data_IF_892451089986
#
_entry.id   IF_892451089986
#
_cell.length_a   1.000
_cell.length_b   1.000
_cell.length_c   1.000
_cell.angle_alpha   90.00
_cell.angle_beta   90.00
_cell.angle_gamma   90.00
#
_symmetry.space_group_name_H-M   'P 1'
#
loop_
_entity.id
_entity.type
_entity.pdbx_description
1 polymer ?
#
# COMPACT_ATOMS: atom_id res chain seq x y z
N UNK A 1 -9.90 -54.89 -60.18
CA UNK A 1 -10.52 -54.49 -58.90
C UNK A 1 -9.66 -53.66 -58.27
N UNK A 2 -9.76 -52.69 -57.90
CA UNK A 2 -8.94 -52.07 -57.33
C UNK A 2 -9.18 -51.42 -55.86
N UNK A 3 -8.33 -52.06 -54.43
CA UNK A 3 -8.64 -51.10 -53.12
C UNK A 3 -7.65 -50.11 -52.72
N UNK A 4 -8.28 -48.98 -53.39
CA UNK A 4 -7.66 -47.56 -52.73
C UNK A 4 -7.68 -47.27 -51.39
N UNK A 5 -6.04 -47.82 -50.59
CA UNK A 5 -6.21 -47.43 -49.09
C UNK A 5 -5.70 -45.84 -48.98
N UNK A 6 -6.93 -45.05 -48.98
CA UNK A 6 -6.11 -43.24 -48.35
C UNK A 6 -5.50 -43.08 -47.24
N UNK A 7 -4.89 -43.33 -46.42
CA UNK A 7 -4.36 -42.81 -45.15
C UNK A 7 -4.30 -41.59 -44.93
N UNK A 8 -5.15 -40.59 -44.50
CA UNK A 8 -5.03 -39.16 -44.32
C UNK A 8 -4.54 -39.26 -43.07
N UNK A 9 -2.84 -39.09 -43.23
CA UNK A 9 -2.26 -38.59 -41.57
C UNK A 9 -2.45 -36.57 -41.40
N UNK A 10 -3.65 -37.14 -39.97
CA UNK A 10 -3.81 -35.49 -39.89
C UNK A 10 -2.83 -35.67 -38.95
N UNK A 11 -1.86 -34.51 -39.48
CA UNK A 11 -0.58 -34.00 -38.82
C UNK A 11 -1.14 -33.37 -37.67
N UNK A 12 -0.21 -33.59 -36.90
CA UNK A 12 -0.75 -32.85 -35.29
C UNK A 12 -0.10 -31.68 -35.74
N UNK A 13 -0.36 -30.30 -35.57
CA UNK A 13 0.25 -29.38 -35.38
C UNK A 13 0.43 -28.81 -33.79
N UNK A 14 2.08 -29.00 -33.60
CA UNK A 14 2.51 -28.38 -32.65
C UNK A 14 3.45 -29.27 -31.87
N UNK A 15 4.69 -30.44 -32.65
CA UNK A 15 5.46 -30.82 -31.81
C UNK A 15 6.46 -29.70 -31.70
N UNK A 16 6.88 -28.96 -30.29
CA UNK A 16 7.81 -28.14 -30.36
C UNK A 16 9.45 -29.16 -31.04
N UNK A 17 9.78 -28.45 -31.67
CA UNK A 17 11.24 -28.62 -32.02
C UNK A 17 12.47 -28.59 -31.14
N UNK A 18 12.65 -29.71 -30.06
CA UNK A 18 14.30 -29.19 -29.27
C UNK A 18 15.29 -28.86 -30.34
N UNK A 19 15.19 -27.66 -30.03
CA UNK A 19 16.22 -27.09 -30.50
C UNK A 19 17.56 -27.24 -29.71
N UNK A 20 18.73 -27.88 -30.54
CA UNK A 20 19.53 -28.59 -30.40
C UNK A 20 20.34 -27.53 -30.08
N UNK A 21 21.28 -27.51 -29.16
CA UNK A 21 21.88 -26.40 -28.59
C UNK A 21 23.36 -26.30 -29.19
N UNK A 22 23.10 -24.78 -30.05
CA UNK A 22 24.05 -24.25 -30.87
C UNK A 22 25.20 -24.44 -30.60
N UNK A 23 26.33 -24.56 -30.66
CA UNK A 23 27.63 -24.79 -30.25
C UNK A 23 28.14 -23.39 -30.00
N UNK A 24 27.73 -22.34 -30.12
CA UNK A 24 28.76 -21.22 -30.71
C UNK A 24 27.85 -19.94 -29.82
N UNK A 25 27.02 -20.20 -28.87
CA UNK A 25 26.16 -19.29 -28.28
C UNK A 25 27.14 -19.57 -26.55
N UNK A 26 27.61 -17.79 -26.15
CA UNK A 26 28.02 -17.75 -24.87
C UNK A 26 27.02 -17.94 -23.63
N UNK A 27 27.31 -18.36 -22.69
CA UNK A 27 26.13 -18.52 -21.46
C UNK A 27 25.59 -16.82 -21.66
N UNK A 28 26.80 -15.41 -21.52
CA UNK A 28 26.08 -14.68 -21.36
C UNK A 28 24.87 -14.06 -22.55
N UNK A 29 24.91 -14.83 -23.79
CA UNK A 29 24.18 -14.43 -24.77
C UNK A 29 22.48 -15.13 -24.13
N UNK A 30 22.76 -16.06 -24.04
CA UNK A 30 21.67 -16.90 -23.85
C UNK A 30 21.01 -16.26 -22.32
N UNK A 31 21.81 -15.70 -21.64
CA UNK A 31 21.56 -14.87 -20.62
C UNK A 31 20.65 -13.86 -20.92
N UNK A 32 20.97 -12.50 -21.77
CA UNK A 32 20.61 -11.81 -22.15
C UNK A 32 18.73 -12.19 -23.30
N UNK A 33 19.01 -13.10 -23.79
CA UNK A 33 17.68 -13.72 -24.26
C UNK A 33 16.35 -14.04 -23.95
N UNK A 34 16.82 -14.70 -22.53
CA UNK A 34 15.80 -14.83 -21.45
C UNK A 34 15.17 -13.52 -20.86
N UNK A 35 15.58 -12.78 -20.75
CA UNK A 35 15.36 -11.49 -20.09
C UNK A 35 14.14 -10.77 -21.18
N UNK A 36 12.46 -11.71 -20.84
CA UNK A 36 11.54 -10.75 -21.67
C UNK A 36 10.81 -12.13 -22.29
N UNK A 37 11.12 -13.12 -22.32
CA UNK A 37 9.94 -14.17 -23.05
C UNK A 37 9.83 -14.85 -21.64
N UNK A 38 8.40 -15.12 -21.35
CA UNK A 38 7.74 -16.10 -20.40
C UNK A 38 8.18 -17.44 -20.91
N UNK A 39 9.44 -18.14 -21.28
CA UNK A 39 9.87 -19.22 -21.49
C UNK A 39 9.65 -20.70 -20.72
N UNK A 40 8.41 -20.95 -19.96
CA UNK A 40 8.49 -22.01 -19.59
C UNK A 40 8.47 -23.43 -20.34
N UNK A 41 8.57 -24.26 -19.94
CA UNK A 41 8.84 -26.15 -20.59
C UNK A 41 7.19 -26.25 -21.22
N UNK A 42 6.26 -25.85 -20.73
CA UNK A 42 4.79 -25.79 -21.47
C UNK A 42 4.51 -24.82 -21.53
N UNK A 43 4.74 -23.74 -21.66
CA UNK A 43 4.20 -22.65 -21.93
C UNK A 43 3.54 -21.67 -20.83
N UNK A 44 3.50 -22.54 -19.62
CA UNK A 44 2.62 -22.06 -18.14
C UNK A 44 3.35 -21.45 -17.55
N UNK A 45 3.09 -20.38 -16.85
CA UNK A 45 3.49 -19.64 -16.26
C UNK A 45 3.98 -20.18 -15.06
N UNK A 46 5.44 -20.09 -14.34
CA UNK A 46 5.74 -20.87 -13.15
C UNK A 46 4.75 -20.38 -12.03
N UNK A 47 4.63 -19.02 -11.94
CA UNK A 47 4.14 -18.68 -10.64
C UNK A 47 2.23 -18.10 -11.40
N UNK A 48 1.21 -18.55 -10.65
CA UNK A 48 0.16 -17.24 -11.11
C UNK A 48 0.14 -15.85 -10.79
N UNK A 49 0.17 -15.15 -11.65
CA UNK A 49 -0.23 -13.48 -11.55
C UNK A 49 -0.75 -13.54 -10.36
N UNK A 50 -1.32 -12.44 -9.46
CA UNK A 50 -1.87 -11.36 -8.85
C UNK A 50 -2.64 -10.76 -9.86
N UNK A 51 -4.22 -10.90 -10.11
CA UNK A 51 -4.95 -10.28 -11.12
C UNK A 51 -5.09 -8.67 -10.40
N UNK A 52 -4.18 -8.34 -9.74
CA UNK A 52 -4.65 -7.06 -8.86
C UNK A 52 -4.87 -5.64 -9.56
N UNK A 53 -6.03 -5.13 -9.88
CA UNK A 53 -6.31 -3.95 -10.44
C UNK A 53 -5.90 -2.62 -9.82
N UNK A 54 -6.19 -1.89 -10.37
CA UNK A 54 -5.99 -0.36 -9.76
C UNK A 54 -6.58 0.04 -8.48
N UNK A 55 -8.01 -1.35 -8.01
CA UNK A 55 -8.30 -1.10 -7.33
C UNK A 55 -7.83 -1.01 -5.75
N UNK A 56 -6.57 -2.11 -6.06
CA UNK A 56 -5.74 -2.92 -5.09
C UNK A 56 -4.87 -1.67 -4.65
N UNK A 57 -3.75 -0.89 -5.72
CA UNK A 57 -2.72 -0.29 -5.32
C UNK A 57 -3.56 1.32 -4.28
N UNK A 58 -4.74 1.75 -4.90
CA UNK A 58 -5.40 2.65 -4.34
C UNK A 58 -6.18 2.14 -2.74
N UNK A 59 -6.38 1.40 -2.89
CA UNK A 59 -6.95 0.46 -1.31
C UNK A 59 -5.85 0.89 -0.59
N UNK A 60 -4.82 0.19 -1.09
CA UNK A 60 -3.19 -0.19 -0.20
C UNK A 60 -3.08 1.32 0.42
N UNK A 61 -3.62 2.70 -0.61
CA UNK A 61 -2.78 3.79 -0.28
C UNK A 61 -3.84 4.28 0.37
N UNK A 62 -5.26 4.38 0.39
CA UNK A 62 -6.52 4.73 0.84
C UNK A 62 -6.18 4.50 3.28
N UNK A 63 -6.29 2.77 2.68
CA UNK A 63 -6.08 2.40 3.74
C UNK A 63 -5.13 2.45 5.17
N UNK A 64 -3.68 2.74 3.97
CA UNK A 64 -2.76 3.41 4.67
C UNK A 64 -2.70 4.48 5.64
N UNK A 65 -3.68 5.39 4.68
CA UNK A 65 -4.13 6.72 5.08
C UNK A 65 -4.94 7.09 6.56
N UNK A 66 -6.42 5.65 6.27
CA UNK A 66 -7.32 5.38 7.14
C UNK A 66 -6.76 5.06 8.74
N UNK A 67 -5.64 4.37 8.14
CA UNK A 67 -5.27 3.85 9.85
C UNK A 67 -3.92 4.65 10.45
N UNK A 68 -3.04 5.53 9.82
CA UNK A 68 -2.45 6.53 10.35
C UNK A 68 -3.28 8.14 10.56
N UNK A 69 -3.86 8.11 9.99
CA UNK A 69 -5.11 9.26 10.36
C UNK A 69 -5.99 9.36 11.38
N UNK A 70 -6.16 7.88 11.63
CA UNK A 70 -6.81 7.24 13.15
C UNK A 70 -5.71 7.97 14.17
N UNK A 71 -4.47 6.90 14.06
CA UNK A 71 -3.68 6.60 15.05
C UNK A 71 -3.11 8.43 15.63
N UNK A 72 -3.01 9.16 14.56
CA UNK A 72 -2.67 10.72 14.40
C UNK A 72 -3.70 11.19 15.46
N UNK A 73 -4.85 11.59 15.57
CA UNK A 73 -6.04 11.65 16.05
C UNK A 73 -6.51 11.40 17.05
N UNK A 74 -5.94 10.01 17.39
CA UNK A 74 -6.51 9.49 18.42
C UNK A 74 -5.03 10.15 19.80
N UNK A 75 -3.63 9.83 19.22
CA UNK A 75 -2.75 10.51 19.92
C UNK A 75 -2.87 12.41 20.90
N UNK A 76 -3.05 12.57 19.20
CA UNK A 76 -3.71 14.17 19.40
C UNK A 76 -5.08 13.96 20.60
N UNK A 77 -5.64 13.52 20.59
CA UNK A 77 -7.22 13.55 21.78
C UNK A 77 -6.63 13.38 22.88
N UNK A 78 -6.05 11.77 23.23
CA UNK A 78 -5.31 11.42 24.56
C UNK A 78 -4.66 12.77 25.20
N UNK A 79 -3.30 13.11 24.08
CA UNK A 79 -2.27 14.22 24.45
C UNK A 79 -3.10 16.04 24.88
N UNK A 80 -4.42 15.77 24.29
CA UNK A 80 -5.07 17.25 24.71
C UNK A 80 -4.58 18.55 23.42
N UNK A 81 -4.14 17.51 22.42
CA UNK A 81 -3.62 18.67 21.46
C UNK A 81 -4.92 19.16 20.31
N UNK A 82 -4.10 20.09 19.69
CA UNK A 82 -5.80 20.71 18.49
C UNK A 82 -7.43 20.27 18.65
N UNK A 83 -7.73 20.45 18.77
CA UNK A 83 -9.01 20.06 18.60
C UNK A 83 -9.21 19.90 16.89
N UNK A 84 -8.89 20.53 15.94
CA UNK A 84 -9.08 20.34 14.99
C UNK A 84 -8.46 19.30 14.03
N UNK A 85 -7.63 19.07 14.75
CA UNK A 85 -6.83 18.21 14.30
C UNK A 85 -7.07 17.00 14.64
N UNK A 86 -7.93 16.63 15.84
CA UNK A 86 -8.38 15.42 15.77
C UNK A 86 -9.57 15.16 15.02
N UNK A 87 -10.52 16.33 14.94
CA UNK A 87 -11.51 16.13 14.07
C UNK A 87 -11.47 16.16 12.93
N UNK A 88 -10.91 16.45 12.11
CA UNK A 88 -9.52 16.40 10.48
C UNK A 88 -9.51 15.04 10.32
N UNK A 89 -8.27 14.25 11.24
CA UNK A 89 -8.56 12.99 11.39
C UNK A 89 -9.59 11.82 11.84
N UNK A 90 -10.12 12.18 12.15
CA UNK A 90 -11.29 11.33 12.25
C UNK A 90 -11.79 10.85 11.16
N UNK A 91 -12.70 12.58 10.35
CA UNK A 91 -12.84 12.52 9.04
C UNK A 91 -12.17 11.49 7.83
N UNK A 92 -11.39 12.23 8.29
CA UNK A 92 -10.14 11.82 6.96
C UNK A 92 -10.13 10.39 7.15
N UNK A 93 -9.43 10.00 8.11
CA UNK A 93 -9.67 8.05 8.66
C UNK A 93 -11.24 7.61 7.99
N UNK A 94 -12.28 8.23 8.29
CA UNK A 94 -13.66 7.32 8.09
C UNK A 94 -14.04 7.36 6.63
N UNK A 95 -13.96 8.39 6.04
CA UNK A 95 -13.90 9.01 4.35
C UNK A 95 -12.86 8.00 3.47
N UNK A 96 -11.45 7.91 4.19
CA UNK A 96 -10.82 7.17 3.69
C UNK A 96 -11.12 5.34 3.62
N UNK A 97 -11.57 5.14 4.87
CA UNK A 97 -12.25 3.60 5.12
C UNK A 97 -13.40 3.56 4.13
N UNK A 98 -14.20 4.32 4.21
CA UNK A 98 -15.86 4.11 3.59
C UNK A 98 -15.28 3.68 1.74
N UNK A 99 -14.01 4.14 1.72
CA UNK A 99 -13.68 3.91 -0.07
C UNK A 99 -12.69 2.37 0.05
N UNK A 100 -11.96 2.12 1.40
CA UNK A 100 -11.48 0.97 0.78
C UNK A 100 -12.24 -0.25 1.07
N UNK A 101 -13.43 -1.08 1.78
CA UNK A 101 -14.14 -2.38 1.64
C UNK A 101 -14.18 -2.37 0.07
N UNK A 102 -15.19 -0.69 -1.00
CA UNK A 102 -15.48 -1.04 -1.85
C UNK A 102 -14.19 -1.32 -2.74
N UNK A 103 -13.47 -0.61 -2.48
CA UNK A 103 -12.37 -1.07 -3.69
C UNK A 103 -12.40 -2.72 -3.46
N UNK A 104 -12.17 -3.52 -2.44
CA UNK A 104 -11.84 -4.81 -2.29
C UNK A 104 -13.36 -5.02 -3.14
N UNK A 105 -14.02 -5.21 -2.83
CA UNK A 105 -15.27 -5.57 -3.16
C UNK A 105 -15.17 -5.58 -5.24
N UNK A 106 -15.06 -4.30 -5.24
CA UNK A 106 -14.69 -4.57 -6.78
C UNK A 106 -13.65 -5.20 -7.64
N UNK A 107 -12.71 -5.67 -6.75
CA UNK A 107 -11.62 -6.55 -7.16
C UNK A 107 -11.45 -7.65 -7.22
N UNK A 108 -12.69 -8.52 -6.48
CA UNK A 108 -13.18 -9.64 -6.07
C UNK A 108 -14.11 -9.88 -7.73
N UNK A 109 -13.08 -11.42 -8.49
CA UNK A 109 -14.24 -12.41 -9.33
C UNK A 109 -15.32 -12.21 -9.49
N UNK A 110 -16.01 -12.43 -8.28
CA UNK A 110 -17.26 -12.36 -7.81
C UNK A 110 -17.31 -11.77 -6.67
N UNK A 111 -18.39 -10.35 -6.82
CA UNK A 111 -18.29 -9.37 -5.56
C UNK A 111 -19.78 -9.32 -4.71
N UNK A 112 -20.61 -10.31 -5.58
CA UNK A 112 -21.76 -10.93 -5.01
C UNK A 112 -21.62 -11.65 -3.33
N UNK A 113 -20.83 -12.29 -3.67
CA UNK A 113 -19.95 -13.50 -2.38
C UNK A 113 -18.80 -12.80 -1.22
N UNK A 114 -18.71 -11.67 -1.24
CA UNK A 114 -18.17 -10.56 -0.14
C UNK A 114 -18.01 -11.22 0.83
N UNK A 115 -19.80 -11.40 1.39
CA UNK A 115 -20.50 -11.51 3.13
C UNK A 115 -19.69 -13.11 2.84
N UNK A 116 -19.10 -14.04 2.52
CA UNK A 116 -18.29 -14.80 2.58
C UNK A 116 -16.90 -14.75 3.34
N UNK A 117 -16.22 -14.04 3.14
CA UNK A 117 -15.10 -13.65 3.57
C UNK A 117 -15.24 -13.48 5.61
N UNK A 118 -16.66 -12.79 5.93
CA UNK A 118 -17.13 -12.41 7.13
C UNK A 118 -17.50 -13.49 7.63
N UNK A 119 -18.13 -14.70 7.44
CA UNK A 119 -18.56 -15.95 7.71
C UNK A 119 -17.60 -16.74 8.59
N UNK A 120 -16.07 -17.07 8.31
CA UNK A 120 -15.17 -17.82 8.90
C UNK A 120 -14.06 -17.04 9.37
N UNK A 121 -13.17 -16.99 10.34
CA UNK A 121 -12.29 -15.89 10.95
C UNK A 121 -10.93 -17.35 10.76
N UNK A 122 -10.13 -17.33 9.82
CA UNK A 122 -9.07 -18.17 9.61
C UNK A 122 -7.60 -17.38 9.82
N UNK A 123 -7.09 -17.70 10.83
CA UNK A 123 -5.41 -17.20 11.15
C UNK A 123 -4.79 -17.44 10.54
N UNK A 124 -4.81 -18.87 10.08
CA UNK A 124 -3.63 -19.25 8.88
C UNK A 124 -3.76 -18.80 7.42
N UNK A 125 -4.52 -17.34 7.08
CA UNK A 125 -5.10 -17.20 6.12
C UNK A 125 -4.84 -15.41 6.04
N UNK A 126 -3.37 -14.81 5.13
CA UNK A 126 -3.75 -13.45 5.11
C UNK A 126 -4.92 -13.12 5.22
N UNK A 127 -5.78 -13.00 3.93
CA UNK A 127 -6.57 -12.36 3.38
C UNK A 127 -7.57 -12.47 4.44
N UNK A 128 -8.49 -13.60 5.25
CA UNK A 128 -9.21 -13.37 6.37
C UNK A 128 -8.27 -12.42 7.48
N UNK A 129 -7.43 -12.24 7.84
CA UNK A 129 -6.98 -11.65 8.98
C UNK A 129 -7.66 -10.43 8.77
N UNK A 130 -6.62 -9.95 7.20
CA UNK A 130 -7.05 -8.65 6.60
C UNK A 130 -8.86 -8.16 6.74
N UNK A 131 -9.56 -8.70 6.37
CA UNK A 131 -10.84 -8.47 5.97
C UNK A 131 -11.71 -8.61 7.53
N UNK A 132 -10.88 -9.58 8.53
CA UNK A 132 -11.74 -8.85 9.77
C UNK A 132 -10.86 -8.00 11.02
N UNK A 133 -9.55 -7.46 10.49
CA UNK A 133 -8.99 -6.43 11.20
C UNK A 133 -9.60 -5.49 10.25
N UNK A 134 -10.08 -5.28 8.93
CA UNK A 134 -10.59 -4.20 8.17
C UNK A 134 -12.19 -4.04 8.87
N UNK A 135 -12.98 -5.04 9.15
CA UNK A 135 -14.23 -4.66 9.99
C UNK A 135 -14.30 -4.55 10.95
N UNK A 136 -13.26 -4.83 12.02
CA UNK A 136 -12.64 -4.31 13.32
C UNK A 136 -12.27 -2.79 13.65
N UNK A 137 -11.55 -2.47 12.54
CA UNK A 137 -11.28 -0.99 12.60
C UNK A 137 -12.28 -0.32 12.30
N UNK A 138 -13.26 -0.68 11.12
CA UNK A 138 -14.26 0.08 10.55
C UNK A 138 -15.47 0.27 11.62
N UNK A 139 -15.49 -0.65 12.78
CA UNK A 139 -16.50 -0.38 13.60
C UNK A 139 -15.74 0.75 14.52
N UNK A 140 -14.73 0.67 15.67
CA UNK A 140 -14.04 1.59 16.29
C UNK A 140 -14.33 2.89 15.54
N UNK A 141 -13.71 2.89 14.17
CA UNK A 141 -13.51 4.27 13.20
C UNK A 141 -15.00 5.13 13.26
N UNK A 142 -16.12 3.88 13.05
CA UNK A 142 -17.22 4.55 12.98
C UNK A 142 -17.87 4.99 14.22
N UNK A 143 -17.83 4.22 15.72
CA UNK A 143 -17.88 4.72 16.34
C UNK A 143 -17.43 5.82 17.13
N UNK A 144 -16.09 6.30 16.70
CA UNK A 144 -15.34 7.87 17.35
C UNK A 144 -16.16 8.64 16.22
N UNK A 145 -15.94 8.50 15.05
CA UNK A 145 -16.69 9.68 14.07
C UNK A 145 -18.23 9.62 14.59
N UNK A 146 -18.97 8.76 14.49
CA UNK A 146 -20.58 9.37 15.36
C UNK A 146 -20.20 9.88 16.75
N UNK A 147 -19.55 9.64 17.39
CA UNK A 147 -19.26 10.56 18.83
C UNK A 147 -18.85 11.90 18.04
N UNK A 148 -17.53 12.34 17.15
CA UNK A 148 -17.56 13.17 16.49
C UNK A 148 -18.42 14.18 15.80
N UNK A 149 -19.08 13.67 15.27
CA UNK A 149 -20.71 13.70 14.53
C UNK A 149 -21.68 14.66 15.43
N UNK A 150 -21.84 13.73 16.60
CA UNK A 150 -22.94 14.35 17.72
C UNK A 150 -21.78 15.17 18.79
N UNK A 151 -20.63 15.25 18.27
CA UNK A 151 -20.15 16.45 19.25
C UNK A 151 -20.32 17.79 18.36
N UNK A 152 -19.86 18.04 17.29
CA UNK A 152 -19.96 18.82 15.95
C UNK A 152 -21.47 19.05 15.79
N UNK A 153 -22.76 18.91 16.56
CA UNK A 153 -24.11 19.09 16.64
C UNK A 153 -24.89 18.54 15.42
N UNK A 154 -23.84 17.97 13.95
CA UNK A 154 -24.80 17.74 13.13
C UNK A 154 -25.67 16.43 13.40
N UNK A 155 -26.07 16.04 14.61
CA UNK A 155 -26.76 14.92 14.87
C UNK A 155 -28.29 15.27 16.05
N UNK A 156 -28.46 16.91 15.94
CA UNK A 156 -28.94 17.31 17.26
C UNK A 156 -30.45 16.94 16.51
N UNK A 157 -31.03 17.21 15.37
CA UNK A 157 -32.13 16.31 14.98
C UNK A 157 -32.78 14.60 15.47
N UNK A 158 -31.57 14.06 15.92
CA UNK A 158 -31.89 13.06 16.31
C UNK A 158 -31.53 12.96 18.29
N UNK A 159 -31.88 13.64 19.59
CA UNK A 159 -31.55 14.13 20.85
C UNK A 159 -30.81 13.00 21.14
N UNK A 160 -31.76 11.73 21.45
CA UNK A 160 -31.22 10.41 21.64
C UNK A 160 -30.32 9.97 21.72
N UNK A 161 -30.18 9.67 19.92
CA UNK A 161 -28.93 9.33 19.57
C UNK A 161 -27.39 10.01 19.68
N UNK A 162 -27.46 11.01 19.89
CA UNK A 162 -26.80 12.07 20.23
C UNK A 162 -25.83 12.32 21.66
N UNK A 163 -27.16 12.47 22.45
CA UNK A 163 -26.73 11.64 23.83
C UNK A 163 -26.13 10.37 23.90
N UNK A 164 -26.57 9.62 23.28
CA UNK A 164 -26.11 8.43 23.75
C UNK A 164 -24.27 8.19 22.81
N UNK A 165 -24.34 8.49 21.78
CA UNK A 165 -22.82 8.92 21.34
C UNK A 165 -21.98 9.90 22.08
N UNK A 166 -22.37 11.29 22.67
CA UNK A 166 -21.68 11.75 23.44
C UNK A 166 -21.13 10.63 24.56
N UNK A 167 -22.08 9.74 25.37
CA UNK A 167 -21.49 9.48 26.45
C UNK A 167 -20.90 8.28 26.44
N UNK A 168 -20.38 7.58 24.98
CA UNK A 168 -19.08 6.62 24.93
C UNK A 168 -17.94 7.01 25.48
N UNK A 169 -17.27 6.05 26.24
CA UNK A 169 -15.92 6.08 26.50
C UNK A 169 -15.35 6.40 25.06
N UNK A 170 -14.84 7.38 24.73
CA UNK A 170 -14.42 7.51 23.12
C UNK A 170 -12.38 7.21 23.35
N UNK A 171 -11.99 7.37 24.44
CA UNK A 171 -10.78 7.56 24.58
C UNK A 171 -10.20 5.73 24.57
N UNK A 172 -11.43 5.25 24.94
CA UNK A 172 -10.92 3.67 25.48
C UNK A 172 -11.07 2.88 24.07
N UNK A 173 -12.25 3.29 23.29
CA UNK A 173 -12.77 2.96 21.35
C UNK A 173 -11.66 3.74 21.13
N UNK A 174 -11.23 4.86 21.24
CA UNK A 174 -9.52 4.96 20.18
C UNK A 174 -8.31 4.14 20.31
N UNK A 175 -8.24 3.74 21.47
CA UNK A 175 -6.90 2.93 21.56
C UNK A 175 -7.27 1.67 21.14
N UNK A 176 -8.09 0.70 20.89
CA UNK A 176 -8.83 -0.15 20.68
C UNK A 176 -8.55 -0.31 19.07
N UNK A 177 -9.54 1.02 18.63
CA UNK A 177 -9.11 1.09 16.83
C UNK A 177 -7.83 1.54 16.50
N UNK A 178 -6.71 2.19 17.28
CA UNK A 178 -5.50 2.70 17.19
C UNK A 178 -4.69 0.97 16.45
N UNK A 179 -5.16 0.55 17.16
CA UNK A 179 -4.30 -1.17 16.60
C UNK A 179 -4.93 -1.35 15.99
N UNK A 180 -6.11 -1.82 15.41
CA UNK A 180 -6.74 -2.30 14.59
C UNK A 180 -6.14 -1.33 13.22
N UNK A 181 -6.34 0.09 13.25
CA UNK A 181 -5.84 0.79 12.42
C UNK A 181 -4.32 0.61 12.27
N UNK A 182 -3.32 0.30 12.92
CA UNK A 182 -2.09 0.13 12.86
C UNK A 182 -1.93 -1.60 12.02
N UNK A 183 -2.47 -2.33 12.63
CA UNK A 183 -2.82 -3.39 11.44
C UNK A 183 -2.93 -3.46 10.06
N UNK A 184 -4.49 -2.80 9.72
CA UNK A 184 -4.76 -2.31 8.10
C UNK A 184 -3.70 -1.81 7.67
N UNK A 185 -3.11 -0.44 8.55
CA UNK A 185 -1.81 0.43 7.51
C UNK A 185 -1.01 -0.74 7.44
N UNK A 186 -0.08 -1.87 8.12
CA UNK A 186 0.61 -2.07 7.93
C UNK A 186 0.59 -3.44 6.97
N UNK A 187 -0.87 -3.75 7.02
CA UNK A 187 -1.50 -5.34 6.53
C UNK A 187 -1.07 -4.78 5.13
N UNK A 188 -1.47 -4.14 4.40
CA UNK A 188 -1.54 -4.17 3.33
C UNK A 188 0.22 -4.79 2.15
N UNK A 189 1.22 -4.38 3.01
CA UNK A 189 2.94 -4.86 2.81
C UNK A 189 2.62 -6.50 3.25
N UNK A 190 1.90 -6.81 4.34
CA UNK A 190 2.33 -8.39 4.87
C UNK A 190 1.01 -9.21 3.70
N UNK A 191 0.45 -8.45 3.21
CA UNK A 191 -0.32 -9.27 2.26
C UNK A 191 0.15 -9.02 0.92
N UNK A 192 1.10 -8.16 0.15
CA UNK A 192 1.99 -8.71 -0.82
C UNK A 192 3.00 -9.89 -0.32
N UNK A 193 3.70 -9.55 0.62
CA UNK A 193 5.00 -10.63 1.46
C UNK A 193 4.37 -12.25 1.86
N UNK A 194 2.95 -12.23 1.73
CA UNK A 194 2.43 -13.91 1.97
C UNK A 194 2.43 -14.26 0.84
N UNK A 195 2.65 -13.91 -0.46
CA UNK A 195 2.78 -14.62 -2.10
C UNK A 195 3.71 -15.01 -2.26
N UNK A 196 3.66 -15.88 -3.31
CA UNK A 196 4.84 -16.77 -3.52
C UNK A 196 5.56 -15.76 -4.59
N UNK A 197 5.29 -14.63 -5.31
CA UNK A 197 6.19 -13.83 -5.89
C UNK A 197 7.00 -13.22 -5.36
N UNK A 198 8.17 -13.42 -6.52
CA UNK A 198 9.89 -13.75 -5.79
C UNK A 198 10.38 -12.18 -5.24
N UNK A 199 10.25 -11.13 -5.48
CA UNK A 199 9.77 -9.71 -5.20
C UNK A 199 9.57 -9.71 -3.94
N UNK A 200 8.30 -9.73 -3.78
CA UNK A 200 7.31 -9.59 -2.44
C UNK A 200 7.97 -10.47 -1.43
N UNK A 201 8.06 -11.98 -1.51
CA UNK A 201 8.53 -13.16 -0.67
C UNK A 201 10.14 -12.73 -0.23
N UNK A 202 10.73 -12.02 -1.22
CA UNK A 202 12.07 -11.94 -0.63
C UNK A 202 11.81 -9.99 0.42
N UNK A 203 11.17 -9.63 0.29
CA UNK A 203 11.00 -8.34 0.65
C UNK A 203 10.17 -8.34 2.22
N UNK A 204 9.38 -9.84 2.35
CA UNK A 204 8.63 -10.04 3.77
C UNK A 204 8.76 -9.03 4.63
N UNK A 205 10.32 -9.17 5.20
CA UNK A 205 10.67 -8.78 6.84
C UNK A 205 10.25 -7.13 6.36
N UNK A 206 10.34 -6.31 5.61
CA UNK A 206 10.13 -4.50 5.08
C UNK A 206 9.15 -4.39 5.05
N UNK A 207 8.52 -5.09 4.30
CA UNK A 207 7.25 -4.48 3.37
C UNK A 207 6.17 -4.29 4.01
N UNK A 208 5.48 -4.96 5.62
CA UNK A 208 4.80 -4.70 6.63
C UNK A 208 5.14 -2.90 7.29
N UNK A 209 6.66 -2.91 8.16
CA UNK A 209 6.95 -1.54 8.48
C UNK A 209 6.88 -0.38 6.73
N UNK A 210 7.23 -0.91 6.28
CA UNK A 210 7.78 0.51 4.93
C UNK A 210 6.78 0.51 4.52
N UNK A 211 5.47 -0.24 4.38
CA UNK A 211 3.77 0.16 4.12
C UNK A 211 3.18 1.15 5.69
N UNK A 212 3.36 0.75 6.38
CA UNK A 212 3.00 1.36 7.75
C UNK A 212 3.76 2.61 8.14
N UNK A 213 5.23 2.69 7.61
CA UNK A 213 5.75 4.04 7.84
C UNK A 213 5.22 5.37 6.90
N UNK A 214 5.51 4.65 5.60
CA UNK A 214 4.67 5.16 4.07
C UNK A 214 3.09 5.68 4.52
N UNK A 215 2.03 4.95 4.96
CA UNK A 215 0.94 5.28 5.42
C UNK A 215 1.10 6.26 7.06
N UNK A 216 1.61 6.14 7.88
CA UNK A 216 2.15 7.30 8.33
C UNK A 216 2.25 8.34 8.03
N UNK A 217 3.37 8.44 7.10
CA UNK A 217 3.87 9.85 6.84
C UNK A 217 2.55 10.30 5.41
N UNK A 218 2.06 9.54 4.65
CA UNK A 218 0.76 10.19 3.72
C UNK A 218 0.17 10.49 4.28
N UNK A 219 -0.29 9.82 5.73
CA UNK A 219 -1.68 10.88 6.64
C UNK A 219 -1.27 11.53 7.38
N UNK A 220 -0.14 11.69 7.74
CA UNK A 220 0.30 13.37 8.51
C UNK A 220 0.65 14.61 7.27
N UNK A 221 1.17 14.03 6.24
CA UNK A 221 0.81 14.95 4.84
C UNK A 221 -0.58 15.32 4.42
N UNK A 222 -1.41 14.52 4.56
CA UNK A 222 -3.25 14.64 4.19
C UNK A 222 -3.71 15.55 5.57
N UNK A 223 -3.45 15.01 6.83
CA UNK A 223 -3.68 16.20 7.86
C UNK A 223 -2.98 17.73 7.69
N UNK A 224 -1.63 17.64 7.47
CA UNK A 224 -0.76 18.89 7.61
C UNK A 224 -1.67 19.49 6.19
N UNK A 225 -1.90 19.08 4.69
CA UNK A 225 -2.65 19.59 3.69
C UNK A 225 -4.39 20.16 4.21
N UNK A 226 -5.14 19.41 4.72
CA UNK A 226 -6.15 19.98 5.46
C UNK A 226 -6.41 20.85 6.80
N UNK A 227 -5.12 20.80 7.40
CA UNK A 227 -5.53 22.19 8.12
C UNK A 227 -4.47 23.60 7.61
N UNK A 228 -3.78 23.43 6.49
CA UNK A 228 -3.17 24.30 6.03
C UNK A 228 -4.00 24.95 5.08
N UNK A 229 -5.22 24.43 4.87
CA UNK A 229 -6.40 24.92 4.03
C UNK A 229 -7.44 25.12 4.97
N UNK A 230 -7.84 25.23 5.96
CA UNK A 230 -8.30 25.34 7.22
C UNK A 230 -8.14 26.42 8.18
N UNK A 231 -6.54 26.97 8.00
CA UNK A 231 -6.48 27.98 8.47
C UNK A 231 -5.88 27.71 10.11
N UNK A 232 -5.39 26.18 10.56
CA UNK A 232 -4.96 25.92 11.68
C UNK A 232 -4.01 26.39 12.23
N UNK A 233 -3.88 26.38 13.62
CA UNK A 233 -2.79 27.03 14.39
C UNK A 233 -1.13 26.54 14.02
N UNK A 234 -0.48 27.61 13.54
CA UNK A 234 1.23 27.53 13.13
C UNK A 234 1.75 26.44 14.44
N UNK A 235 1.37 25.81 15.45
CA UNK A 235 1.95 25.45 16.18
C UNK A 235 1.72 23.98 16.29
N UNK A 236 0.59 23.57 15.63
CA UNK A 236 -0.48 22.51 15.48
C UNK A 236 0.54 22.02 14.30
N UNK A 237 0.95 22.36 13.22
CA UNK A 237 1.47 22.23 12.00
C UNK A 237 3.12 22.14 11.95
N UNK A 238 3.55 22.52 13.17
CA UNK A 238 5.14 22.78 13.19
C UNK A 238 4.97 20.91 14.09
N UNK A 239 3.99 20.73 14.86
CA UNK A 239 4.13 19.12 15.52
C UNK A 239 3.93 18.28 14.81
N UNK A 240 2.70 18.66 13.59
CA UNK A 240 2.55 17.79 12.64
C UNK A 240 3.73 17.73 11.96
N UNK A 241 4.94 18.44 11.59
CA UNK A 241 6.20 18.53 10.11
C UNK A 241 7.12 17.68 11.35
N UNK A 242 7.07 17.89 12.45
CA UNK A 242 8.50 17.13 12.98
C UNK A 242 7.86 15.18 13.35
N UNK A 243 6.68 15.01 13.50
CA UNK A 243 6.41 13.61 13.80
C UNK A 243 6.31 13.05 11.92
N UNK A 244 6.58 14.03 10.83
CA UNK A 244 6.16 13.36 9.42
C UNK A 244 7.82 13.60 8.97
N UNK A 245 8.33 14.06 9.60
CA UNK A 245 10.43 14.40 9.16
C UNK A 245 10.73 12.70 9.97
N UNK A 246 10.32 12.69 10.77
CA UNK A 246 10.56 11.24 11.81
C UNK A 246 10.10 10.29 10.63
N UNK A 247 8.50 9.95 10.47
CA UNK A 247 8.13 8.86 9.44
C UNK A 247 8.90 9.15 8.15
N UNK A 248 8.84 9.96 7.51
CA UNK A 248 9.82 10.25 6.23
C UNK A 248 10.77 9.51 6.66
N UNK A 249 12.19 9.99 7.43
CA UNK A 249 13.35 9.21 7.52
C UNK A 249 13.31 7.97 7.38
N UNK A 250 12.37 7.15 8.53
CA UNK A 250 12.16 5.72 9.01
C UNK A 250 11.82 5.00 7.71
N UNK A 251 10.56 6.11 6.64
CA UNK A 251 10.62 4.98 5.39
C UNK A 251 12.00 5.37 4.55
N UNK A 252 12.86 6.29 4.22
CA UNK A 252 13.65 6.55 3.80
C UNK A 252 14.66 5.21 4.16
N UNK A 253 15.14 5.19 5.75
CA UNK A 253 15.82 4.63 5.89
C UNK A 253 15.54 2.84 6.18
N UNK A 254 14.22 2.60 5.53
CA UNK A 254 13.66 0.87 5.80
C UNK A 254 13.80 0.73 3.69
N UNK A 255 14.08 2.13 3.23
CA UNK A 255 14.05 1.34 1.74
C UNK A 255 15.33 1.12 1.52
N UNK A 256 16.10 2.19 2.00
CA UNK A 256 17.87 2.01 2.01
C UNK A 256 18.24 0.72 2.69
N UNK A 257 17.76 -0.14 3.67
CA UNK A 257 18.17 -1.22 4.58
C UNK A 257 17.38 -2.21 3.45
N UNK A 258 16.23 -2.20 2.36
CA UNK A 258 15.39 -3.46 1.79
C UNK A 258 16.46 -3.38 0.37
N UNK A 259 16.80 -2.22 -0.27
CA UNK A 259 17.94 -2.25 -1.61
C UNK A 259 18.99 -3.34 -1.31
N UNK A 260 19.78 -3.43 -0.88
CA UNK A 260 20.62 -4.59 -0.39
C UNK A 260 20.25 -6.06 -0.43
N UNK A 261 18.83 -6.14 0.51
CA UNK A 261 18.17 -7.27 0.50
C UNK A 261 17.39 -8.48 -0.67
N UNK A 262 17.31 -6.65 -1.46
CA UNK A 262 16.18 -7.63 -2.58
C UNK A 262 17.41 -8.12 -4.01
N UNK A 263 18.83 -7.67 -3.94
CA UNK A 263 19.84 -7.66 -4.96
C UNK A 263 19.31 -8.08 -6.16
N UNK A 264 19.44 -8.74 -7.11
CA UNK A 264 19.06 -9.38 -8.55
C UNK A 264 17.69 -8.45 -8.52
N UNK A 265 16.55 -9.58 -7.69
CA UNK A 265 15.81 -9.45 -8.01
C UNK A 265 14.66 -8.12 -7.60
N UNK A 266 15.55 -6.94 -7.53
CA UNK A 266 15.08 -5.43 -7.29
C UNK A 266 15.28 -5.23 -9.00
N UNK A 267 15.70 -5.59 -9.52
CA UNK A 267 15.44 -5.14 -11.13
C UNK A 267 14.23 -4.70 -11.49
N UNK A 268 13.12 -4.88 -11.51
CA UNK A 268 12.03 -4.18 -11.60
C UNK A 268 12.25 -3.12 -10.76
N UNK A 269 12.27 -2.52 -9.63
CA UNK A 269 11.99 -1.66 -9.07
C UNK A 269 12.77 -0.27 -9.49
N UNK A 270 14.24 -0.59 -10.41
CA UNK A 270 15.39 -0.03 -10.19
C UNK A 270 15.57 0.46 -11.82
N UNK A 271 15.12 -0.31 -12.78
CA UNK A 271 15.14 0.14 -14.08
C UNK A 271 13.61 0.27 -14.50
N UNK A 272 14.29 0.57 -15.90
CA UNK A 272 12.90 1.13 -17.20
C UNK A 272 12.06 2.36 -16.63
N UNK A 273 10.84 2.30 -16.56
CA UNK A 273 9.56 3.33 -16.42
C UNK A 273 9.44 3.05 -14.98
N UNK A 274 9.48 1.80 -14.30
CA UNK A 274 8.87 2.03 -12.75
C UNK A 274 10.29 2.19 -11.89
N UNK A 275 11.31 1.69 -12.37
CA UNK A 275 12.61 2.44 -11.75
C UNK A 275 12.92 4.31 -11.81
N UNK A 276 12.24 4.59 -12.87
CA UNK A 276 12.19 6.03 -12.93
C UNK A 276 10.80 6.39 -11.78
N UNK A 277 9.83 6.27 -11.68
CA UNK A 277 8.73 6.30 -10.92
C UNK A 277 9.15 5.97 -9.50
N UNK A 278 9.93 4.91 -9.06
CA UNK A 278 10.31 4.42 -7.85
C UNK A 278 11.13 5.72 -7.24
N UNK A 279 12.13 6.02 -8.16
CA UNK A 279 13.49 6.69 -7.62
C UNK A 279 13.14 7.94 -7.92
N UNK A 280 12.27 8.91 -9.03
CA UNK A 280 12.64 10.21 -9.06
C UNK A 280 10.62 10.73 -8.49
N UNK A 281 9.55 9.73 -8.55
CA UNK A 281 8.53 10.16 -7.99
C UNK A 281 8.03 9.50 -6.52
N UNK A 282 8.61 8.13 -5.97
CA UNK A 282 9.01 8.11 -4.66
C UNK A 282 9.92 8.63 -3.77
N UNK A 283 11.00 8.14 -3.75
CA UNK A 283 12.24 8.71 -3.65
C UNK A 283 12.44 10.51 -3.45
N UNK A 284 12.81 10.59 -4.42
CA UNK A 284 13.08 11.98 -4.93
C UNK A 284 12.04 12.88 -4.51
N UNK A 285 10.66 12.86 -5.18
CA UNK A 285 9.82 13.75 -5.35
C UNK A 285 8.88 13.62 -3.97
N UNK A 286 8.29 12.48 -3.52
CA UNK A 286 7.77 12.01 -2.51
C UNK A 286 8.01 11.82 -1.07
N UNK A 287 9.25 11.61 -1.22
CA UNK A 287 10.19 11.84 0.04
C UNK A 287 11.26 12.99 0.51
N UNK A 288 12.36 12.45 -0.17
CA UNK A 288 13.58 13.58 -0.42
C UNK A 288 12.98 14.93 -0.42
N UNK A 289 12.20 15.41 -1.48
CA UNK A 289 11.69 16.86 -1.39
C UNK A 289 10.89 17.17 -0.37
N UNK A 290 10.07 16.62 0.01
CA UNK A 290 9.35 17.13 1.22
C UNK A 290 10.08 17.25 2.61
N UNK A 291 10.96 15.81 3.00
CA UNK A 291 11.76 15.96 4.26
C UNK A 291 12.61 16.99 4.07
N UNK A 292 13.51 17.22 3.46
CA UNK A 292 14.34 18.16 3.06
C UNK A 292 14.44 19.51 3.25
N UNK A 293 12.54 20.33 2.59
CA UNK A 293 11.83 21.26 2.95
C UNK A 293 11.38 21.57 4.14
N UNK A 294 10.92 20.50 5.23
CA UNK A 294 10.49 20.44 6.40
C UNK A 294 11.78 20.93 7.74
N UNK A 295 12.64 19.78 7.19
CA UNK A 295 14.13 20.29 7.93
C UNK A 295 14.84 21.18 7.73
N UNK A 296 14.77 21.81 6.63
CA UNK A 296 15.16 23.53 6.21
C UNK A 296 14.43 24.60 7.02
N UNK A 297 12.91 24.83 7.06
CA UNK A 297 12.23 25.33 7.90
C UNK A 297 12.48 25.48 9.18
N UNK A 298 12.42 24.04 9.69
CA UNK A 298 12.62 23.60 11.30
C UNK A 298 13.80 23.71 11.54
N UNK A 299 15.07 23.79 10.81
CA UNK A 299 16.36 24.46 11.38
C UNK A 299 16.90 25.94 10.97
N UNK A 300 16.08 26.69 10.37
CA UNK A 300 15.77 28.26 10.33
C UNK A 300 15.27 28.81 11.02
N UNK A 301 14.59 28.27 11.75
CA UNK A 301 13.36 28.86 12.60
C UNK A 301 12.29 29.58 12.30
N UNK A 302 12.13 29.74 10.82
CA UNK A 302 11.19 30.38 10.14
C UNK A 302 9.66 29.30 9.77
N UNK A 303 8.83 29.66 10.26
CA UNK A 303 7.34 28.96 10.04
C UNK A 303 7.63 28.91 7.95
N UNK A 304 7.31 27.75 7.64
CA UNK A 304 7.46 27.73 6.25
C UNK A 304 6.06 28.14 5.79
N UNK A 305 5.93 28.69 4.64
CA UNK A 305 4.70 29.44 3.99
C UNK A 305 3.62 28.23 3.60
N UNK A 306 2.23 28.67 3.35
CA UNK A 306 1.59 28.20 3.63
C UNK A 306 1.34 27.10 2.01
N UNK A 307 1.85 27.98 1.61
CA UNK A 307 1.48 27.34 -0.13
C UNK A 307 2.77 26.15 -0.20
N UNK A 308 4.07 26.30 0.50
CA UNK A 308 5.31 25.44 0.37
C UNK A 308 4.86 24.24 1.25
N UNK A 309 4.04 23.92 2.18
CA UNK A 309 3.00 22.80 3.12
C UNK A 309 2.37 22.17 2.03
N UNK A 310 1.47 23.34 1.23
CA UNK A 310 0.76 22.52 0.44
C UNK A 310 1.51 21.83 -0.69
N UNK A 311 2.19 22.06 -1.29
CA UNK A 311 2.97 21.80 -2.19
C UNK A 311 3.66 20.21 -1.70
N UNK A 312 4.65 20.56 -0.68
CA UNK A 312 5.23 18.98 -0.03
C UNK A 312 4.21 17.92 0.46
N UNK A 313 3.28 18.44 1.21
CA UNK A 313 2.22 17.65 1.21
C UNK A 313 1.35 16.90 0.40
N UNK A 314 1.51 17.43 -1.03
CA UNK A 314 1.18 16.84 -2.14
C UNK A 314 2.07 16.33 -2.67
N UNK A 315 2.86 16.64 -3.05
CA UNK A 315 4.27 15.75 -3.58
C UNK A 315 4.61 14.58 -2.65
N UNK A 316 4.16 14.54 -0.81
CA UNK A 316 4.50 13.34 -0.49
C UNK A 316 2.99 12.52 -0.61
N UNK A 317 1.97 12.80 -0.95
CA UNK A 317 1.05 12.03 -1.12
C UNK A 317 0.56 11.32 -2.46
N UNK A 318 1.81 11.97 -3.36
CA UNK A 318 2.03 11.20 -5.12
C UNK A 318 2.89 10.24 -4.80
N UNK A 319 3.88 10.85 -4.00
CA UNK A 319 4.93 10.00 -3.52
C UNK A 319 5.14 8.54 -2.87
N UNK A 320 3.71 8.63 -2.22
CA UNK A 320 3.34 7.49 -1.54
C UNK A 320 2.41 6.60 -2.25
N UNK A 321 1.77 7.14 -3.24
CA UNK A 321 0.41 6.39 -4.07
C UNK A 321 1.48 5.68 -5.11
N UNK A 322 2.33 6.58 -5.68
CA UNK A 322 3.39 5.78 -6.52
C UNK A 322 4.10 4.43 -5.93
N UNK A 323 4.39 4.44 -4.60
CA UNK A 323 5.44 3.65 -3.62
C UNK A 323 4.16 2.22 -3.75
N UNK A 324 3.30 2.49 -3.83
CA UNK A 324 1.99 1.40 -3.58
C UNK A 324 1.88 0.88 -5.11
N UNK A 325 1.56 1.61 -6.20
CA UNK A 325 2.34 1.55 -8.14
C UNK A 325 3.40 0.67 -7.89
N UNK A 326 4.37 0.95 -7.81
CA UNK A 326 5.00 0.40 -8.22
C UNK A 326 5.49 -0.77 -7.72
N UNK A 327 5.32 -0.82 -6.31
CA UNK A 327 5.41 -2.71 -5.44
C UNK A 327 4.62 -3.56 -6.30
N UNK A 328 3.15 -2.82 -6.21
CA UNK A 328 2.69 -3.78 -7.11
C UNK A 328 2.45 -4.80 -8.76
N UNK A 329 3.52 -3.43 -9.00
CA UNK A 329 3.40 -3.82 -11.02
C UNK A 329 5.13 -4.43 -10.89
N UNK A 330 5.87 -3.76 -9.79
CA UNK A 330 7.25 -4.52 -10.14
C UNK A 330 7.09 -6.06 -9.39
N UNK A 331 6.45 -6.70 -8.63
CA UNK A 331 6.21 -7.81 -8.29
C UNK A 331 5.10 -8.41 -9.61
N UNK A 332 4.16 -7.91 -10.08
CA UNK A 332 3.70 -9.04 -11.66
C UNK A 332 4.84 -8.79 -12.23
N UNK A 333 5.93 -8.16 -12.73
CA UNK A 333 6.80 -8.15 -13.69
C UNK A 333 8.17 -9.42 -12.92
N UNK A 334 8.56 -9.09 -11.58
CA UNK A 334 9.32 -10.22 -11.07
C UNK A 334 8.04 -12.07 -10.95
N UNK A 335 7.11 -11.96 -10.86
CA UNK A 335 6.34 -13.32 -11.68
C UNK A 335 6.53 -14.18 -12.80
N UNK A 336 6.79 -12.97 -13.62
CA UNK A 336 6.68 -13.15 -15.09
C UNK A 336 8.10 -13.68 -15.14
N UNK A 337 9.15 -13.52 -14.45
CA UNK A 337 10.52 -13.55 -14.85
C UNK A 337 10.97 -15.37 -14.16
N UNK A 338 11.63 -16.19 -15.08
CA UNK A 338 11.45 -17.36 -14.28
C UNK A 338 13.01 -17.54 -13.76
N UNK A 339 14.44 -16.44 -14.34
CA UNK A 339 14.95 -16.69 -14.00
C UNK A 339 14.74 -15.59 -11.95
N UNK A 340 13.70 -14.78 -12.27
CA UNK A 340 13.93 -14.43 -10.49
C UNK A 340 13.06 -15.50 -9.59
N UNK A 341 12.23 -16.04 -10.23
CA UNK A 341 11.72 -17.65 -9.42
C UNK A 341 12.71 -18.58 -8.92
N UNK A 342 13.32 -19.07 -9.97
CA UNK A 342 14.66 -19.86 -9.69
C UNK A 342 15.64 -19.29 -8.94
N UNK A 343 16.21 -18.24 -8.97
CA UNK A 343 16.66 -17.54 -7.91
C UNK A 343 16.81 -17.06 -6.48
N UNK A 344 15.09 -16.95 -6.62
CA UNK A 344 14.64 -17.43 -5.38
C UNK A 344 14.38 -18.59 -4.62
N UNK A 345 14.52 -19.46 -4.87
CA UNK A 345 14.31 -20.87 -4.33
C UNK A 345 15.67 -21.58 -4.19
N UNK A 346 16.70 -20.73 -4.96
CA UNK A 346 18.35 -21.12 -4.47
C UNK A 346 18.94 -20.25 -2.97
N UNK A 347 18.35 -19.47 -2.59
CA UNK A 347 18.35 -18.64 -1.64
C UNK A 347 17.82 -19.27 -0.20
#
# INVERSE_FOLDING_TARGET
>A
MSNGNGNSSRRLAGTPTLISPDRGETSASRRKEWIGKPSTYYGIPLIKKAHWGWQIYLYFFLGGIAGGSYLVSTLAHLLGIDSNLVRSGRYLSFACLLASPILLIMDLGRPERFHHMLRILKFRSPMSIGTWALSAFGMFCGLTTAHQVAKDGLLNWFPLAARLLKALPVKVIEVFGSFFGLVVASYTGVLLSSTAVPLWARARHFLGPLFLTSGLSTSLSALSLILSLGRSSHDTLKRLDRVEVIAMTTELGLIASLIPTLGPLGKPLFKGRLGLLFNAGTIGGGILVPLLTKVGFTLSGRPASRSINIAASLLALTGGFILRYVWVKAGRISADDPLATHYYNKI
#
